data_IF_008673425157
#
_entry.id   IF_008673425157
#
_cell.length_a   1.000
_cell.length_b   1.000
_cell.length_c   1.000
_cell.angle_alpha   90.00
_cell.angle_beta   90.00
_cell.angle_gamma   90.00
#
_symmetry.space_group_name_H-M   'P 1'
#
loop_
_entity.id
_entity.type
_entity.pdbx_description
1 polymer ?
#
# COMPACT_ATOMS: atom_id res chain seq x y z
N UNK A 1 -16.64 31.88 10.61
CA UNK A 1 -16.50 31.36 10.15
C UNK A 1 -15.01 29.79 10.11
N UNK A 2 -14.11 30.07 11.27
CA UNK A 2 -12.92 29.19 11.94
C UNK A 2 -13.91 27.81 12.51
N UNK A 3 -15.01 28.62 13.31
CA UNK A 3 -15.46 27.34 14.51
C UNK A 3 -15.95 26.25 13.36
N UNK A 4 -16.52 26.63 12.89
CA UNK A 4 -17.35 25.38 12.00
C UNK A 4 -16.30 24.39 11.29
N UNK A 5 -14.98 24.90 10.63
CA UNK A 5 -13.63 23.64 10.41
C UNK A 5 -13.24 23.10 11.30
N UNK A 6 -13.39 23.49 12.66
CA UNK A 6 -12.61 22.42 13.94
C UNK A 6 -13.70 21.61 14.12
N UNK A 7 -15.28 21.75 13.34
CA UNK A 7 -16.31 20.56 14.21
C UNK A 7 -16.21 19.55 13.01
N UNK A 8 -15.85 19.34 12.27
CA UNK A 8 -15.44 18.56 10.74
C UNK A 8 -14.23 17.81 11.06
N UNK A 9 -13.44 17.79 11.54
CA UNK A 9 -11.70 16.98 11.98
C UNK A 9 -12.62 15.19 11.86
N UNK A 10 -12.37 14.65 11.27
CA UNK A 10 -12.84 13.65 11.05
C UNK A 10 -12.07 12.51 12.08
N UNK A 11 -13.20 12.53 13.08
CA UNK A 11 -13.56 11.83 14.52
C UNK A 11 -12.98 10.30 14.32
N UNK A 12 -12.96 9.69 13.20
CA UNK A 12 -12.76 8.30 12.64
C UNK A 12 -10.90 8.41 12.45
N UNK A 13 -10.31 9.25 12.42
CA UNK A 13 -9.18 9.37 12.59
C UNK A 13 -8.45 9.87 13.43
N UNK A 14 -8.99 10.43 14.85
CA UNK A 14 -8.24 10.87 15.86
C UNK A 14 -8.32 10.11 17.02
N UNK A 15 -7.02 9.69 17.17
CA UNK A 15 -6.88 9.02 18.30
C UNK A 15 -7.72 9.45 19.78
N UNK A 16 -8.45 8.66 20.65
CA UNK A 16 -8.69 8.50 22.06
C UNK A 16 -7.59 9.77 23.10
N UNK A 17 -6.67 9.43 22.89
CA UNK A 17 -5.29 10.45 23.80
C UNK A 17 -4.19 9.89 22.88
N UNK A 18 -3.25 10.28 23.57
CA UNK A 18 -1.83 10.69 23.37
C UNK A 18 -1.08 9.44 23.73
N UNK A 19 -1.58 8.75 24.76
CA UNK A 19 -1.15 7.22 25.42
C UNK A 19 -1.10 6.09 23.90
N UNK A 20 -2.12 6.28 23.40
CA UNK A 20 -2.78 5.68 22.40
C UNK A 20 -1.55 5.82 21.26
N UNK A 21 -1.08 7.12 20.73
CA UNK A 21 0.03 7.18 19.79
C UNK A 21 1.29 6.98 20.07
N UNK A 22 1.47 7.28 21.20
CA UNK A 22 3.01 6.15 21.55
C UNK A 22 3.18 4.92 21.96
N UNK A 23 1.75 4.09 22.41
CA UNK A 23 2.03 2.77 22.46
C UNK A 23 1.88 1.93 20.57
N UNK A 24 1.52 2.94 19.71
CA UNK A 24 1.40 2.46 18.44
C UNK A 24 2.88 2.87 18.33
N UNK A 25 3.42 3.78 18.38
CA UNK A 25 5.06 4.83 17.70
C UNK A 25 6.02 3.32 18.52
N UNK A 26 5.63 2.99 20.25
CA UNK A 26 6.78 2.25 21.01
C UNK A 26 6.74 0.44 20.08
N UNK A 27 5.24 -0.01 19.84
CA UNK A 27 5.88 -1.31 19.19
C UNK A 27 5.94 -1.38 18.02
N UNK A 28 6.00 -0.25 16.92
CA UNK A 28 5.95 -0.03 15.51
C UNK A 28 7.75 0.17 15.76
N UNK A 29 8.46 0.88 16.84
CA UNK A 29 10.17 0.92 16.97
C UNK A 29 10.51 -0.44 17.49
N UNK A 30 10.20 -1.32 18.58
CA UNK A 30 10.21 -3.00 18.44
C UNK A 30 9.96 -3.66 17.44
N UNK A 31 9.44 -3.74 16.42
CA UNK A 31 9.30 -4.41 15.12
C UNK A 31 10.38 -3.56 14.17
N UNK A 32 10.65 -2.60 14.03
CA UNK A 32 11.73 -2.47 13.59
C UNK A 32 13.35 -2.52 13.72
N UNK A 33 13.24 -2.61 15.37
CA UNK A 33 14.60 -3.15 15.80
C UNK A 33 14.56 -4.82 15.62
N UNK A 34 13.58 -5.31 15.55
CA UNK A 34 13.73 -6.90 15.20
C UNK A 34 14.31 -7.09 14.27
N UNK A 35 13.32 -6.53 13.15
CA UNK A 35 13.94 -6.70 12.04
C UNK A 35 15.12 -5.91 11.61
N UNK A 36 15.60 -5.50 12.07
CA UNK A 36 16.80 -4.95 12.09
C UNK A 36 18.06 -6.18 12.37
N UNK A 37 17.61 -6.57 13.86
CA UNK A 37 18.68 -7.56 14.29
C UNK A 37 18.41 -9.10 13.76
N UNK A 38 17.47 -9.36 13.16
CA UNK A 38 17.20 -10.64 12.73
C UNK A 38 18.32 -10.16 10.67
N UNK A 39 18.11 -9.43 10.34
CA UNK A 39 18.57 -9.17 9.08
C UNK A 39 20.43 -9.07 9.08
N UNK A 40 20.63 -8.68 10.02
CA UNK A 40 22.18 -8.63 10.17
C UNK A 40 22.44 -9.73 11.30
N UNK A 41 22.09 -9.52 12.83
CA UNK A 41 23.01 -10.37 13.17
C UNK A 41 22.49 -12.09 13.76
N UNK A 42 21.47 -12.46 13.59
CA UNK A 42 20.62 -13.25 13.25
C UNK A 42 20.72 -14.11 12.39
N UNK A 43 20.91 -13.68 11.28
CA UNK A 43 21.62 -14.58 9.98
C UNK A 43 22.91 -14.52 9.31
N UNK A 44 23.38 -13.98 10.53
CA UNK A 44 25.09 -14.36 10.32
C UNK A 44 25.46 -15.43 11.58
N UNK A 45 24.96 -15.66 12.25
CA UNK A 45 24.65 -17.14 13.11
C UNK A 45 23.80 -17.70 13.24
N UNK A 46 22.99 -18.23 12.80
CA UNK A 46 21.61 -19.18 12.87
C UNK A 46 21.77 -20.06 11.82
N UNK A 47 22.37 -21.49 11.31
CA UNK A 47 22.25 -22.17 10.35
C UNK A 47 20.92 -23.41 10.55
N UNK A 48 20.12 -23.48 10.52
CA UNK A 48 19.38 -22.77 9.01
C UNK A 48 19.03 -21.48 9.07
N UNK A 49 18.36 -20.08 8.06
CA UNK A 49 17.58 -19.55 7.75
C UNK A 49 16.55 -19.79 7.86
N UNK A 50 15.59 -21.17 8.33
CA UNK A 50 14.22 -21.18 8.49
C UNK A 50 14.11 -20.72 9.52
N UNK A 51 14.56 -20.93 10.66
CA UNK A 51 14.62 -19.96 12.07
C UNK A 51 14.43 -18.54 12.24
N UNK A 52 15.35 -17.94 11.03
CA UNK A 52 15.39 -16.53 11.10
C UNK A 52 13.82 -15.81 10.28
N UNK A 53 13.54 -16.87 9.18
CA UNK A 53 12.03 -16.60 8.42
C UNK A 53 11.21 -16.80 9.39
N UNK A 54 10.91 -17.59 10.58
CA UNK A 54 10.07 -17.87 11.37
C UNK A 54 10.42 -16.97 11.86
N UNK A 55 11.17 -16.23 12.70
CA UNK A 55 10.99 -15.19 14.11
C UNK A 55 10.39 -13.71 12.95
N UNK A 56 10.85 -13.68 11.52
CA UNK A 56 9.99 -12.48 10.78
C UNK A 56 8.61 -12.51 10.42
N UNK A 57 8.50 -13.59 10.45
CA UNK A 57 7.09 -14.02 10.11
C UNK A 57 6.11 -13.89 10.95
N UNK A 58 6.46 -14.83 12.17
CA UNK A 58 5.82 -14.48 13.49
C UNK A 58 5.64 -13.35 14.02
N UNK A 59 6.66 -12.23 14.01
CA UNK A 59 6.44 -10.95 14.16
C UNK A 59 5.96 -10.09 13.31
N UNK A 60 5.34 -10.51 12.30
CA UNK A 60 4.22 -9.86 11.41
C UNK A 60 2.80 -10.55 11.89
N UNK A 61 2.88 -11.40 12.38
CA UNK A 61 1.50 -12.46 12.87
C UNK A 61 1.28 -11.32 14.38
N UNK A 62 2.48 -11.50 14.78
CA UNK A 62 1.68 -11.05 16.65
C UNK A 62 2.29 -9.57 16.67
N UNK A 63 2.66 -9.09 16.06
CA UNK A 63 2.71 -7.22 15.35
C UNK A 63 1.46 -6.52 15.26
N UNK A 64 0.88 -7.54 14.02
CA UNK A 64 -0.56 -7.28 13.47
C UNK A 64 -1.58 -7.35 14.69
N UNK A 65 -1.50 -8.38 15.50
CA UNK A 65 -2.42 -8.98 16.52
C UNK A 65 -2.32 -7.77 17.68
N UNK A 66 -1.00 -8.13 18.52
CA UNK A 66 -0.52 -6.84 19.28
C UNK A 66 -1.59 -5.42 18.66
N UNK A 67 -1.63 -4.99 17.55
CA UNK A 67 -1.95 -3.66 16.97
C UNK A 67 -3.22 -3.56 17.39
N UNK A 68 -4.12 -4.90 16.89
CA UNK A 68 -5.58 -4.78 16.45
C UNK A 68 -5.93 -4.68 17.81
N UNK A 69 -5.45 -5.37 19.38
CA UNK A 69 -5.74 -5.31 20.25
C UNK A 69 -5.45 -4.03 20.92
N UNK A 70 -4.21 -2.84 20.88
CA UNK A 70 -3.83 -2.11 21.27
C UNK A 70 -5.22 -1.08 20.39
N UNK A 71 -5.63 -1.24 19.32
CA UNK A 71 -6.46 -0.03 18.76
C UNK A 71 -8.04 -1.13 18.83
N UNK A 72 -8.34 -1.56 19.72
CA UNK A 72 -9.65 -2.48 19.26
C UNK A 72 -10.47 -0.98 19.65
N UNK A 73 -10.53 -0.18 20.57
CA UNK A 73 -11.45 0.58 21.01
C UNK A 73 -11.41 2.03 20.33
N UNK A 74 -10.72 2.17 19.01
CA UNK A 74 -10.59 3.00 18.84
C UNK A 74 -11.40 3.52 17.33
N UNK A 75 -11.68 4.73 16.98
CA UNK A 75 -12.08 4.85 15.60
C UNK A 75 -11.41 3.97 14.10
N UNK A 76 -12.34 3.96 13.43
CA UNK A 76 -12.32 3.01 12.18
C UNK A 76 -10.93 3.81 11.41
N UNK A 77 -10.82 4.71 11.27
CA UNK A 77 -9.53 4.99 10.71
C UNK A 77 -8.32 5.51 11.65
N UNK A 78 -8.13 5.22 12.29
CA UNK A 78 -7.50 5.08 13.80
C UNK A 78 -7.10 3.81 13.27
N UNK A 79 -7.43 2.89 13.51
CA UNK A 79 -7.26 1.24 13.36
C UNK A 79 -7.01 1.27 12.59
N UNK A 80 -7.50 1.87 10.87
CA UNK A 80 -6.88 1.52 9.86
C UNK A 80 -5.18 1.98 9.60
N UNK A 81 -5.05 3.14 9.78
CA UNK A 81 -3.89 3.45 9.73
C UNK A 81 -2.84 2.70 10.48
N UNK A 82 -3.21 2.35 12.29
CA UNK A 82 -2.28 1.62 12.82
C UNK A 82 -1.59 0.05 12.20
N UNK A 83 -2.56 -0.52 11.45
CA UNK A 83 -2.76 -1.92 11.29
C UNK A 83 -1.99 -1.99 9.93
N UNK A 84 -2.04 -1.02 9.02
CA UNK A 84 -1.39 -0.64 7.31
C UNK A 84 0.00 -0.49 8.19
N UNK A 85 0.26 0.62 9.29
CA UNK A 85 1.79 0.69 9.56
C UNK A 85 2.29 -0.43 9.71
N UNK A 86 1.78 -1.18 11.25
CA UNK A 86 2.28 -2.32 11.54
C UNK A 86 2.74 -3.71 10.15
N UNK A 87 1.41 -3.47 9.96
CA UNK A 87 1.99 -4.73 8.55
C UNK A 87 2.89 -4.42 7.41
N UNK A 88 2.87 -2.83 7.41
CA UNK A 88 4.00 -2.50 6.29
C UNK A 88 5.62 -2.46 6.98
N UNK A 89 5.53 -2.10 8.33
CA UNK A 89 6.59 -2.03 8.92
C UNK A 89 7.32 -3.19 9.50
N UNK A 90 6.59 -4.32 9.74
CA UNK A 90 6.58 -5.84 10.03
C UNK A 90 7.30 -6.54 8.50
N UNK A 91 6.65 -6.25 7.35
CA UNK A 91 6.94 -6.62 6.49
C UNK A 91 8.42 -6.39 5.48
N UNK A 92 9.03 -4.86 6.12
CA UNK A 92 10.11 -4.63 5.77
C UNK A 92 11.23 -5.67 6.87
N UNK A 93 10.96 -6.47 7.75
CA UNK A 93 11.86 -7.43 8.10
C UNK A 93 11.82 -8.20 7.54
N UNK A 94 10.76 -9.15 6.92
CA UNK A 94 10.50 -9.94 5.78
C UNK A 94 11.15 -10.20 4.78
N UNK A 95 11.15 -8.81 4.51
CA UNK A 95 12.07 -8.53 2.97
C UNK A 95 13.27 -8.36 3.02
N UNK A 96 13.72 -7.92 4.14
CA UNK A 96 15.06 -7.89 4.41
C UNK A 96 15.94 -9.10 4.38
N UNK A 97 15.24 -10.22 5.39
CA UNK A 97 15.72 -11.63 5.74
C UNK A 97 15.91 -12.20 3.96
N UNK A 98 14.72 -11.48 3.16
CA UNK A 98 14.96 -12.56 2.04
C UNK A 98 15.86 -12.20 1.40
N UNK A 99 15.95 -10.77 0.90
CA UNK A 99 16.93 -9.83 0.44
C UNK A 99 18.29 -10.49 0.72
N UNK A 100 18.31 -10.25 2.13
CA UNK A 100 19.75 -10.86 2.53
C UNK A 100 20.02 -12.47 2.42
N UNK A 101 19.14 -13.50 2.66
CA UNK A 101 19.23 -14.84 2.38
C UNK A 101 19.60 -15.22 0.83
N UNK A 102 18.51 -14.55 0.09
CA UNK A 102 18.71 -14.83 -1.61
C UNK A 102 19.94 -13.81 -2.23
N UNK A 103 19.85 -12.56 -2.32
CA UNK A 103 20.52 -11.66 -2.96
C UNK A 103 21.59 -10.99 -2.35
N UNK A 104 21.91 -11.14 -1.21
CA UNK A 104 23.40 -10.98 -0.19
C UNK A 104 23.51 -9.88 0.14
N UNK A 105 22.28 -8.87 -0.01
CA UNK A 105 22.12 -7.20 0.60
C UNK A 105 22.33 -7.04 1.97
N UNK A 106 23.07 -6.28 2.01
CA UNK A 106 23.46 -5.69 2.93
C UNK A 106 23.21 -4.54 4.00
N UNK A 107 22.22 -3.94 4.90
CA UNK A 107 22.23 -2.50 4.77
C UNK A 107 23.01 -2.20 6.26
N UNK A 108 23.68 -1.18 6.35
CA UNK A 108 23.99 -0.08 7.77
C UNK A 108 22.69 0.14 8.47
N UNK A 109 22.71 -0.03 9.56
CA UNK A 109 21.77 0.60 10.56
C UNK A 109 20.89 1.81 10.16
N UNK A 110 21.76 2.90 9.39
CA UNK A 110 20.90 4.79 8.97
C UNK A 110 20.47 4.08 7.59
N UNK A 111 21.10 3.94 6.53
CA UNK A 111 20.27 3.23 5.38
C UNK A 111 19.04 2.16 5.89
N UNK A 112 19.09 1.60 6.92
CA UNK A 112 18.22 0.41 7.55
C UNK A 112 17.15 1.22 7.66
N UNK A 113 16.74 2.05 9.03
CA UNK A 113 15.98 2.91 9.33
C UNK A 113 15.46 3.87 8.49
N UNK A 114 16.40 4.31 7.61
CA UNK A 114 15.88 5.43 6.16
C UNK A 114 14.54 4.36 5.48
N UNK A 115 15.28 2.98 4.97
CA UNK A 115 14.57 1.92 4.36
C UNK A 115 12.99 1.78 5.34
N UNK A 116 13.34 1.28 6.77
CA UNK A 116 12.43 0.85 7.23
C UNK A 116 11.29 1.37 7.60
N UNK A 117 11.08 2.73 8.20
CA UNK A 117 10.26 4.20 8.26
C UNK A 117 9.82 4.73 7.48
N UNK A 118 11.39 4.94 6.52
CA UNK A 118 11.22 6.30 6.13
C UNK A 118 10.65 6.10 4.52
N UNK A 119 10.24 5.04 4.13
CA UNK A 119 9.86 4.41 2.59
C UNK A 119 8.79 3.74 2.51
N UNK A 120 8.09 3.57 1.63
CA UNK A 120 7.09 2.45 1.39
C UNK A 120 7.35 1.53 0.56
N UNK A 121 8.26 1.65 -0.17
CA UNK A 121 8.57 0.88 -1.17
C UNK A 121 9.57 -0.25 -0.58
N UNK A 122 9.24 -1.68 -1.33
CA UNK A 122 9.95 -3.02 -0.19
C UNK A 122 11.31 -3.56 -0.88
N UNK A 123 12.46 -2.74 -1.59
CA UNK A 123 13.19 -3.49 -1.79
C UNK A 123 14.66 -2.93 -1.21
N UNK A 124 14.91 -3.80 -0.34
CA UNK A 124 16.58 -2.80 0.75
C UNK A 124 17.23 -2.38 -0.41
N UNK A 125 17.67 -3.13 -0.98
CA UNK A 125 18.86 -2.93 -2.17
C UNK A 125 18.57 -0.70 -2.82
N UNK A 126 17.29 -0.59 -2.72
CA UNK A 126 17.50 0.66 -3.53
C UNK A 126 18.13 2.03 -2.09
N UNK A 127 18.30 1.42 -0.73
CA UNK A 127 18.93 2.17 0.44
C UNK A 127 20.77 1.83 0.52
N UNK A 128 20.92 1.15 -0.31
CA UNK A 128 22.93 0.80 -0.33
C UNK A 128 23.19 2.08 -0.75
N UNK A 129 23.09 2.95 -1.76
CA UNK A 129 23.55 3.80 -1.95
C UNK A 129 23.61 5.33 -0.81
N UNK A 130 22.49 5.10 -0.25
CA UNK A 130 22.35 6.34 1.01
C UNK A 130 23.28 6.55 1.89
N UNK A 131 23.83 8.12 2.38
CA UNK A 131 25.42 8.39 2.70
C UNK A 131 24.96 7.80 3.87
N UNK A 132 26.05 7.05 4.63
CA UNK A 132 26.45 6.54 6.55
C UNK A 132 27.97 6.48 6.10
N UNK A 133 28.19 6.03 7.15
CA UNK A 133 29.91 6.00 7.36
C UNK A 133 30.77 5.49 6.21
N UNK A 134 31.56 6.49 5.37
CA UNK A 134 32.93 5.64 4.51
C UNK A 134 31.69 5.57 3.32
N UNK A 135 30.45 6.39 2.85
CA UNK A 135 29.24 6.20 1.46
C UNK A 135 29.03 8.22 1.09
N UNK A 136 29.51 8.39 0.24
CA UNK A 136 29.71 9.97 0.59
C UNK A 136 27.90 10.13 -0.37
N UNK A 137 27.34 11.50 0.03
CA UNK A 137 26.11 11.93 -0.58
C UNK A 137 26.33 12.45 -2.45
N UNK A 138 25.67 11.34 -2.86
CA UNK A 138 25.36 11.89 -4.57
C UNK A 138 24.77 13.41 -4.86
N UNK A 139 25.43 14.33 -5.34
CA UNK A 139 24.79 15.77 -5.38
C UNK A 139 23.98 15.63 -6.35
N UNK A 140 24.38 15.15 -7.81
CA UNK A 140 23.61 15.66 -9.08
C UNK A 140 22.17 14.56 -9.68
N UNK A 141 21.13 14.47 -9.03
CA UNK A 141 20.19 13.73 -9.24
C UNK A 141 18.94 14.67 -9.87
N UNK A 142 18.39 14.70 -10.97
CA UNK A 142 17.57 15.94 -11.48
C UNK A 142 16.77 15.29 -11.09
N UNK A 143 15.59 15.76 -10.03
CA UNK A 143 14.34 15.63 -9.22
C UNK A 143 13.18 16.35 -9.40
N UNK A 144 13.41 17.22 -10.00
CA UNK A 144 12.98 19.04 -10.82
C UNK A 144 11.43 17.87 -11.15
N UNK A 145 11.88 17.54 -12.27
CA UNK A 145 10.31 16.61 -12.84
C UNK A 145 9.42 16.12 -11.60
N UNK A 146 9.97 15.13 -10.88
CA UNK A 146 9.05 14.92 -9.72
C UNK A 146 8.65 15.91 -8.77
N UNK A 147 9.34 16.83 -8.62
CA UNK A 147 8.73 17.57 -7.67
C UNK A 147 7.75 18.57 -8.35
N UNK A 148 7.67 18.59 -9.59
CA UNK A 148 6.53 19.55 -10.20
C UNK A 148 5.25 18.92 -10.64
N UNK A 149 5.66 17.08 -10.86
CA UNK A 149 4.66 16.69 -11.00
C UNK A 149 3.93 16.10 -9.75
N UNK A 150 4.63 15.96 -8.61
CA UNK A 150 3.88 15.72 -7.65
C UNK A 150 3.19 16.99 -7.23
N UNK A 151 3.32 17.92 -7.05
CA UNK A 151 2.57 19.39 -7.11
C UNK A 151 1.73 19.28 -7.56
N UNK A 152 1.15 19.48 -9.02
CA UNK A 152 0.49 19.41 -9.92
C UNK A 152 -0.60 18.04 -9.69
N UNK A 153 -0.22 17.22 -9.35
CA UNK A 153 -0.73 16.00 -9.13
C UNK A 153 -1.46 15.86 -7.52
N UNK A 154 -0.83 16.51 -6.96
CA UNK A 154 -1.29 17.13 -5.42
C UNK A 154 -2.63 17.91 -5.44
N UNK A 155 -2.07 19.50 -6.42
CA UNK A 155 -3.14 19.96 -6.38
C UNK A 155 -4.46 19.64 -6.91
N UNK A 156 -4.60 18.81 -8.48
CA UNK A 156 -5.37 18.57 -8.98
C UNK A 156 -6.55 17.52 -8.11
N UNK A 157 -5.97 16.72 -7.18
CA UNK A 157 -6.41 15.96 -6.14
C UNK A 157 -6.50 16.35 -5.36
N UNK A 158 -6.35 17.55 -4.57
CA UNK A 158 -6.75 18.35 -3.10
C UNK A 158 -8.07 19.09 -3.89
N UNK A 159 -8.21 19.62 -5.38
CA UNK A 159 -9.46 20.30 -6.09
C UNK A 159 -10.63 19.11 -5.91
N UNK A 160 -10.16 18.04 -6.55
CA UNK A 160 -11.38 17.12 -6.61
C UNK A 160 -11.31 16.29 -5.24
N UNK A 161 -11.32 16.07 -4.05
CA UNK A 161 -11.29 16.68 -3.12
C UNK A 161 -12.43 17.25 -2.10
N UNK A 162 -12.02 18.36 -2.56
CA UNK A 162 -12.75 20.07 -2.03
C UNK A 162 -14.04 20.00 -3.05
N UNK A 163 -14.36 19.50 -4.61
CA UNK A 163 -15.17 19.07 -5.32
C UNK A 163 -15.88 18.38 -4.97
N UNK A 164 -15.62 16.92 -4.37
CA UNK A 164 -16.17 16.02 -3.38
C UNK A 164 -17.19 16.16 -2.54
N UNK A 165 -16.43 16.78 -1.23
CA UNK A 165 -16.88 17.98 -0.45
C UNK A 165 -18.03 18.58 -0.51
N UNK A 166 -18.01 19.56 -1.30
CA UNK A 166 -18.51 20.12 -2.19
C UNK A 166 -20.34 19.38 -2.42
N UNK A 167 -20.07 18.55 -3.36
CA UNK A 167 -21.04 17.34 -3.51
C UNK A 167 -21.85 16.73 -2.30
N UNK A 168 -21.08 17.27 -1.06
CA UNK A 168 -21.85 15.84 -0.07
C UNK A 168 -22.40 16.95 0.65
N UNK A 169 -22.49 18.17 0.43
CA UNK A 169 -23.09 19.07 1.36
C UNK A 169 -24.00 20.11 0.47
N UNK A 170 -23.79 20.10 -0.62
CA UNK A 170 -24.71 21.13 -1.50
C UNK A 170 -26.12 21.01 -1.70
N UNK A 171 -26.69 21.71 -1.46
CA UNK A 171 -28.24 21.84 -1.66
C UNK A 171 -28.73 21.49 -2.48
N UNK A 172 -28.28 22.20 -3.77
CA UNK A 172 -28.76 22.58 -4.64
C UNK A 172 -28.31 20.94 -5.95
N UNK A 173 -27.94 19.72 -5.22
CA UNK A 173 -27.69 19.05 -5.95
C UNK A 173 -28.80 17.95 -5.37
N UNK A 174 -29.82 18.03 -6.65
CA UNK A 174 -30.92 17.03 -6.81
C UNK A 174 -30.94 15.86 -6.32
N UNK A 175 -30.42 15.05 -5.26
CA UNK A 175 -30.34 13.62 -5.00
C UNK A 175 -30.25 13.92 -4.14
N UNK A 176 -31.07 12.25 -3.15
CA UNK A 176 -31.07 12.13 -2.42
C UNK A 176 -29.91 11.91 -1.46
N UNK A 177 -29.45 11.54 0.02
CA UNK A 177 -28.55 11.91 0.72
C UNK A 177 -27.79 10.55 0.44
N UNK A 178 -28.10 9.03 0.05
CA UNK A 178 -27.29 8.25 -0.25
C UNK A 178 -26.53 8.50 -1.11
N UNK A 179 -27.77 8.34 -2.87
CA UNK A 179 -26.96 8.28 -3.78
C UNK A 179 -25.80 9.74 -4.10
N UNK A 180 -25.96 11.02 -3.39
CA UNK A 180 -24.82 12.16 -3.54
C UNK A 180 -23.68 11.73 -2.82
N UNK A 181 -23.82 10.75 -1.61
CA UNK A 181 -22.15 10.41 -1.09
C UNK A 181 -21.80 9.39 -1.95
N UNK A 182 -22.85 8.64 -2.89
CA UNK A 182 -21.97 7.57 -3.47
C UNK A 182 -21.36 8.91 -4.66
N UNK A 183 -21.48 9.26 -5.17
CA UNK A 183 -21.41 10.59 -6.34
C UNK A 183 -20.56 11.29 -5.36
N UNK A 184 -20.20 11.33 -4.53
CA UNK A 184 -18.93 12.44 -3.80
C UNK A 184 -18.29 11.07 -3.70
N UNK A 185 -18.26 9.94 -2.82
CA UNK A 185 -17.17 8.82 -3.21
C UNK A 185 -16.53 8.67 -4.43
N UNK A 186 -16.72 8.81 -5.62
CA UNK A 186 -16.49 8.19 -6.61
C UNK A 186 -15.42 9.22 -7.47
N UNK A 187 -16.15 10.36 -6.57
CA UNK A 187 -15.21 11.71 -7.03
C UNK A 187 -13.92 11.82 -6.00
N UNK A 188 -14.47 11.33 -4.67
CA UNK A 188 -13.17 11.61 -3.64
C UNK A 188 -12.03 10.65 -3.63
N UNK A 189 -12.30 9.33 -4.12
CA UNK A 189 -11.22 8.61 -4.37
C UNK A 189 -10.27 8.55 -5.35
N UNK A 190 -10.09 8.91 -6.15
CA UNK A 190 -9.22 9.91 -7.23
C UNK A 190 -8.76 10.93 -6.99
N UNK A 191 -9.50 11.58 -6.14
CA UNK A 191 -8.61 13.14 -5.14
C UNK A 191 -7.78 12.46 -4.69
N UNK A 192 -8.23 11.90 -3.39
CA UNK A 192 -7.17 11.06 -2.19
C UNK A 192 -6.23 10.05 -3.12
N UNK A 193 -6.60 9.60 -4.45
CA UNK A 193 -5.35 8.76 -4.86
C UNK A 193 -4.02 9.72 -5.50
N UNK A 194 -4.59 10.71 -6.42
CA UNK A 194 -4.07 11.91 -7.11
C UNK A 194 -2.83 12.56 -6.01
N UNK A 195 -3.66 12.86 -4.84
CA UNK A 195 -2.38 13.49 -3.53
C UNK A 195 -1.76 12.80 -2.96
N UNK A 196 -2.23 11.09 -2.79
CA UNK A 196 -1.55 10.16 -1.63
C UNK A 196 -0.49 9.55 -2.49
N UNK A 197 -0.80 8.56 -3.59
CA UNK A 197 -0.23 7.75 -4.15
C UNK A 197 0.69 8.42 -5.46
N UNK A 198 0.48 9.65 -5.99
CA UNK A 198 0.93 10.10 -7.04
C UNK A 198 1.19 11.43 -6.50
N UNK A 199 0.75 12.64 -5.78
CA UNK A 199 1.31 13.50 -5.54
C UNK A 199 2.61 13.29 -4.38
N UNK A 200 2.13 13.14 -3.13
CA UNK A 200 2.87 12.64 -1.98
C UNK A 200 4.21 12.08 -2.40
N UNK A 201 3.72 10.45 -2.86
CA UNK A 201 4.80 9.62 -3.17
C UNK A 201 5.87 9.75 -4.33
N UNK A 202 5.45 11.31 -4.99
CA UNK A 202 6.90 11.81 -5.94
C UNK A 202 7.45 12.48 -5.20
N UNK A 203 6.93 13.55 -4.43
CA UNK A 203 8.08 14.10 -3.29
C UNK A 203 8.58 13.28 -2.64
N UNK A 204 8.21 11.84 -1.88
CA UNK A 204 9.04 10.95 -1.38
C UNK A 204 10.04 10.59 -2.23
N UNK A 205 9.83 10.11 -3.60
CA UNK A 205 11.28 9.66 -4.15
C UNK A 205 11.86 10.76 -4.49
N UNK A 206 11.64 12.35 -4.54
CA UNK A 206 12.71 13.19 -4.69
C UNK A 206 13.75 13.43 -4.00
N UNK A 207 13.05 13.19 -2.60
CA UNK A 207 13.34 13.63 -1.43
C UNK A 207 14.68 12.14 -1.21
N UNK A 208 14.38 10.88 -1.42
CA UNK A 208 15.44 10.06 -1.15
C UNK A 208 16.29 9.60 -2.69
N UNK A 209 16.14 10.21 -3.45
CA UNK A 209 16.75 10.19 -4.73
C UNK A 209 17.88 11.36 -4.36
N UNK A 210 17.83 12.46 -3.64
CA UNK A 210 18.44 13.59 -3.18
C UNK A 210 19.48 13.12 -2.37
N UNK A 211 18.85 12.23 -1.25
CA UNK A 211 19.72 11.85 -0.61
C UNK A 211 20.50 9.89 -0.44
N UNK A 212 20.37 9.87 -1.96
CA UNK A 212 21.57 9.00 -2.27
C UNK A 212 20.51 7.46 -2.81
N UNK A 213 19.28 7.26 -2.31
CA UNK A 213 18.43 5.90 -2.75
C UNK A 213 18.23 5.80 -4.21
N UNK A 214 18.16 4.45 -4.55
CA UNK A 214 18.19 4.09 -5.94
C UNK A 214 16.33 3.68 -6.07
N UNK A 215 15.65 4.84 -5.54
CA UNK A 215 13.72 4.88 -5.30
C UNK A 215 13.39 4.86 -6.71
N UNK A 216 12.47 4.79 -6.94
CA UNK A 216 11.33 5.12 -8.59
C UNK A 216 10.30 5.03 -7.45
N UNK A 217 9.38 5.57 -8.89
CA UNK A 217 7.80 6.02 -8.52
C UNK A 217 7.14 4.69 -8.06
N UNK A 218 6.17 4.65 -7.18
CA UNK A 218 5.67 3.49 -6.72
C UNK A 218 4.37 2.84 -7.61
N UNK A 219 4.20 3.73 -8.39
CA UNK A 219 2.87 3.86 -9.24
C UNK A 219 3.50 4.82 -10.46
N UNK A 220 3.15 3.95 -11.52
CA UNK A 220 3.26 4.21 -13.23
C UNK A 220 2.58 4.18 -14.10
N UNK A 221 2.06 5.42 -14.35
CA UNK A 221 1.22 5.82 -15.43
C UNK A 221 -0.08 4.23 -15.61
N UNK A 222 -0.79 4.23 -14.63
CA UNK A 222 -1.54 2.86 -14.29
C UNK A 222 -2.85 2.91 -15.26
N UNK A 223 -2.97 3.81 -15.90
CA UNK A 223 -4.25 4.27 -16.81
C UNK A 223 -4.11 4.13 -18.41
N UNK A 224 -2.64 3.81 -18.41
CA UNK A 224 -2.15 3.21 -19.66
C UNK A 224 -1.88 1.74 -20.00
N UNK A 225 -2.38 0.87 -19.26
CA UNK A 225 -2.40 -0.05 -18.74
C UNK A 225 -3.66 -1.43 -19.75
N UNK A 226 -2.88 -2.01 -20.75
CA UNK A 226 -3.85 -2.99 -21.62
C UNK A 226 -3.48 -4.40 -21.37
N UNK A 227 -3.23 -4.81 -19.93
CA UNK A 227 -3.73 -5.89 -19.46
C UNK A 227 -3.75 -5.76 -18.10
N UNK A 228 -4.45 -6.79 -17.14
CA UNK A 228 -4.31 -6.69 -15.57
C UNK A 228 -3.18 -7.16 -15.24
N UNK A 229 -2.25 -8.28 -16.05
CA UNK A 229 -0.71 -8.49 -15.85
C UNK A 229 -0.11 -7.38 -15.25
N UNK A 230 -0.53 -6.06 -17.07
CA UNK A 230 0.79 -5.05 -16.87
C UNK A 230 0.25 -4.06 -15.42
N UNK A 231 -0.98 -3.96 -15.06
CA UNK A 231 -1.67 -2.78 -14.24
C UNK A 231 -1.09 -3.61 -12.88
N UNK A 232 -1.26 -4.71 -12.37
CA UNK A 232 -0.91 -5.35 -11.18
C UNK A 232 0.31 -5.63 -10.90
N UNK A 233 1.12 -5.98 -11.75
CA UNK A 233 2.82 -6.25 -11.94
C UNK A 233 3.41 -5.23 -12.18
N UNK A 234 3.30 -4.35 -13.30
CA UNK A 234 4.36 -3.06 -13.49
C UNK A 234 3.83 -1.76 -12.98
N UNK A 235 2.62 -1.30 -12.65
CA UNK A 235 2.58 -0.04 -12.91
C UNK A 235 1.31 0.06 -11.52
N UNK A 236 0.84 -0.34 -11.00
CA UNK A 236 -0.05 -0.29 -9.46
C UNK A 236 0.59 -1.05 -8.69
N UNK A 237 1.14 -0.13 -7.22
CA UNK A 237 1.10 -0.11 -6.36
C UNK A 237 2.49 -1.47 -6.00
N UNK A 238 3.81 -0.33 -6.56
CA UNK A 238 4.88 -1.54 -6.87
C UNK A 238 5.49 -1.59 -5.70
N UNK A 239 5.05 -1.14 -4.35
CA UNK A 239 5.55 -1.73 -3.15
C UNK A 239 4.67 -2.96 -2.99
N UNK A 240 4.03 -3.08 -2.85
CA UNK A 240 3.00 -4.71 -2.65
C UNK A 240 3.64 -5.42 -3.95
N UNK A 241 3.60 -4.96 -5.28
CA UNK A 241 4.75 -6.19 -6.21
C UNK A 241 6.19 -6.62 -6.01
N UNK A 242 6.65 -5.28 -5.06
CA UNK A 242 7.99 -5.73 -4.56
C UNK A 242 8.22 -6.34 -3.56
N UNK A 243 7.46 -6.58 -2.24
CA UNK A 243 6.93 -7.26 -1.54
C UNK A 243 6.50 -8.31 -1.76
N UNK A 244 5.21 -9.19 -2.64
CA UNK A 244 4.96 -10.04 -2.66
C UNK A 244 6.01 -10.95 -3.36
N UNK A 245 6.54 -9.96 -4.92
CA UNK A 245 7.74 -10.84 -5.17
C UNK A 245 9.06 -11.88 -4.24
N UNK A 246 8.94 -11.11 -3.55
CA UNK A 246 10.39 -11.01 -2.45
C UNK A 246 9.72 -12.38 -1.61
N UNK A 247 8.94 -12.08 -1.03
CA UNK A 247 8.07 -12.74 0.26
C UNK A 247 7.44 -14.06 0.23
N UNK A 248 6.97 -14.05 -1.13
CA UNK A 248 5.95 -14.67 -1.66
C UNK A 248 6.19 -15.81 -2.87
N UNK A 249 5.89 -15.08 -4.00
CA UNK A 249 5.99 -15.53 -5.65
C UNK A 249 7.36 -16.56 -6.13
N UNK A 250 8.80 -15.22 -5.69
CA UNK A 250 9.48 -16.49 -5.37
C UNK A 250 10.20 -18.00 -4.72
N UNK A 251 9.58 -17.80 -3.30
CA UNK A 251 9.84 -18.87 -2.40
C UNK A 251 8.78 -20.04 -3.25
N UNK A 252 7.50 -19.93 -3.68
CA UNK A 252 6.21 -20.89 -3.99
C UNK A 252 6.65 -20.96 -5.61
N UNK A 253 7.54 -20.31 -6.40
CA UNK A 253 7.58 -20.70 -7.60
C UNK A 253 8.03 -21.89 -7.93
N UNK A 254 9.16 -22.41 -7.01
CA UNK A 254 9.82 -23.47 -7.39
C UNK A 254 9.23 -24.94 -6.68
N UNK A 255 7.48 -24.93 -5.94
CA UNK A 255 7.20 -25.52 -5.39
C UNK A 255 5.80 -25.80 -5.95
N UNK A 256 5.17 -25.03 -6.42
CA UNK A 256 3.91 -24.62 -6.99
C UNK A 256 3.63 -24.43 -8.17
N UNK A 257 4.85 -24.27 -9.02
CA UNK A 257 5.33 -23.50 -10.44
C UNK A 257 4.89 -21.76 -10.60
N UNK A 258 4.93 -21.56 -11.64
CA UNK A 258 4.37 -19.99 -12.06
C UNK A 258 3.33 -19.71 -11.60
N UNK A 259 2.02 -20.40 -12.06
CA UNK A 259 0.39 -20.65 -11.80
C UNK A 259 0.14 -20.01 -10.24
N UNK A 260 0.97 -21.61 -9.89
CA UNK A 260 0.50 -21.51 -8.21
C UNK A 260 1.25 -20.19 -7.39
N UNK A 261 2.34 -20.25 -7.86
CA UNK A 261 2.85 -18.43 -7.39
C UNK A 261 2.07 -17.10 -7.55
N UNK A 262 1.66 -17.31 -8.78
CA UNK A 262 0.61 -16.68 -8.96
C UNK A 262 -0.55 -16.20 -8.32
N UNK A 263 -1.20 -16.97 -8.14
CA UNK A 263 -2.83 -17.22 -7.38
C UNK A 263 -1.94 -17.24 -6.11
N UNK A 264 -1.74 -17.42 -5.53
CA UNK A 264 -0.59 -17.54 -3.96
C UNK A 264 -0.80 -15.86 -3.59
N UNK A 265 0.06 -15.07 -4.55
CA UNK A 265 0.44 -13.53 -4.41
C UNK A 265 -0.66 -13.06 -4.48
N UNK A 266 -2.30 -12.94 -5.34
CA UNK A 266 -3.26 -12.51 -4.84
C UNK A 266 -3.69 -12.73 -4.09
N UNK A 267 -3.76 -14.22 -3.56
CA UNK A 267 -4.46 -14.38 -2.18
C UNK A 267 -4.12 -13.62 -1.00
N UNK A 268 -2.49 -13.64 -1.04
CA UNK A 268 -1.84 -12.97 0.49
C UNK A 268 -2.00 -11.41 -0.05
N UNK A 269 -2.26 -10.84 -0.95
CA UNK A 269 -2.62 -9.33 -1.15
C UNK A 269 -3.85 -9.42 -0.67
N UNK A 270 -5.10 -10.22 -1.18
CA UNK A 270 -6.68 -9.97 -0.52
C UNK A 270 -6.24 -10.44 0.80
N UNK A 271 -5.73 -11.13 1.89
CA UNK A 271 -5.28 -11.07 2.84
C UNK A 271 -5.32 -9.79 3.79
N UNK A 272 -3.82 -8.84 2.98
CA UNK A 272 -3.45 -7.84 3.60
C UNK A 272 -4.75 -6.69 3.05
N UNK A 273 -5.58 -6.81 2.56
CA UNK A 273 -6.60 -5.85 2.12
C UNK A 273 -7.57 -6.38 3.24
N UNK A 274 -8.10 -7.60 3.69
CA UNK A 274 -9.01 -7.89 5.07
C UNK A 274 -8.17 -7.33 6.26
N UNK A 275 -7.08 -7.07 6.40
CA UNK A 275 -6.31 -6.27 7.31
C UNK A 275 -6.75 -4.78 7.45
N UNK A 276 -6.40 -4.25 6.67
CA UNK A 276 -6.49 -2.43 5.78
C UNK A 276 -8.06 -2.21 5.81
N UNK A 277 -9.12 -3.16 5.34
CA UNK A 277 -10.36 -2.24 4.89
C UNK A 277 -11.56 -3.43 5.85
N UNK A 278 -11.51 -4.63 5.86
CA UNK A 278 -12.25 -5.24 6.83
C UNK A 278 -12.51 -5.28 8.57
N UNK A 279 -10.86 -5.51 8.72
CA UNK A 279 -10.35 -5.67 10.07
C UNK A 279 -10.92 -4.26 11.16
N UNK A 280 -10.82 -2.84 10.34
CA UNK A 280 -10.51 -1.98 11.21
C UNK A 280 -12.52 -1.75 11.51
N UNK A 281 -13.05 -1.90 10.46
CA UNK A 281 -14.63 -1.90 10.48
C UNK A 281 -15.15 -3.24 10.77
N UNK A 282 -14.57 -4.11 11.41
CA UNK A 282 -14.92 -5.44 12.01
C UNK A 282 -15.89 -5.93 11.21
N UNK A 283 -16.25 -5.69 9.65
CA UNK A 283 -17.11 -6.13 8.85
C UNK A 283 -16.78 -6.09 7.02
N UNK A 284 -17.43 -6.98 6.68
CA UNK A 284 -16.83 -7.37 5.08
C UNK A 284 -15.80 -8.29 4.64
N UNK A 285 -15.80 -8.86 6.15
CA UNK A 285 -14.62 -10.07 5.84
C UNK A 285 -14.98 -11.13 4.65
N UNK A 286 -13.16 -11.44 3.73
CA UNK A 286 -13.71 -12.46 2.55
C UNK A 286 -14.04 -11.35 1.46
N UNK A 287 -15.09 -9.91 1.47
CA UNK A 287 -14.69 -9.53 0.20
C UNK A 287 -13.64 -8.68 -0.45
N UNK A 288 -12.34 -8.43 0.23
CA UNK A 288 -11.02 -7.76 -0.24
C UNK A 288 -10.62 -9.14 -1.03
N UNK A 289 -10.69 -10.46 -0.16
CA UNK A 289 -9.91 -11.38 -0.73
C UNK A 289 -10.70 -11.98 -1.99
N UNK A 290 -11.81 -11.99 -2.12
CA UNK A 290 -12.66 -12.04 -2.87
C UNK A 290 -12.21 -11.14 -4.68
N UNK A 291 -12.16 -10.21 -4.24
CA UNK A 291 -11.56 -9.25 -5.57
C UNK A 291 -10.43 -9.46 -5.76
N UNK A 292 -9.42 -9.69 -4.84
CA UNK A 292 -8.27 -10.11 -5.49
C UNK A 292 -8.04 -11.80 -5.87
N UNK A 293 -8.96 -12.87 -5.78
CA UNK A 293 -9.28 -14.00 -6.07
C UNK A 293 -9.70 -13.71 -7.68
N UNK A 294 -10.28 -12.96 -7.94
CA UNK A 294 -11.44 -13.21 -9.16
C UNK A 294 -10.33 -12.06 -9.87
N UNK A 295 -9.41 -11.22 -9.92
CA UNK A 295 -8.22 -10.61 -10.22
C UNK A 295 -7.07 -12.30 -10.36
N UNK A 296 -6.61 -12.86 -9.87
CA UNK A 296 -6.34 -14.09 -10.28
C UNK A 296 -6.64 -14.66 -11.01
N UNK A 297 -7.90 -15.07 -11.16
CA UNK A 297 -8.18 -15.95 -12.22
C UNK A 297 -8.39 -15.34 -13.67
N UNK A 298 -8.40 -13.86 -13.47
CA UNK A 298 -8.83 -13.06 -14.85
C UNK A 298 -7.23 -13.01 -15.75
N UNK A 299 -5.80 -12.75 -14.34
CA UNK A 299 -4.87 -12.73 -15.10
C UNK A 299 -4.25 -14.11 -15.24
N UNK A 300 -4.35 -14.90 -14.92
CA UNK A 300 -4.73 -16.44 -15.53
C UNK A 300 -5.34 -16.58 -16.67
N UNK A 301 -6.47 -16.40 -17.02
CA UNK A 301 -7.02 -16.27 -18.18
C UNK A 301 -6.10 -15.61 -19.60
N UNK A 302 -5.75 -14.08 -18.73
CA UNK A 302 -4.58 -12.80 -20.27
C UNK A 302 -3.50 -13.92 -20.49
N UNK A 303 -2.57 -14.93 -19.35
CA UNK A 303 -1.71 -15.69 -19.62
C UNK A 303 -1.88 -16.88 -20.39
N UNK A 304 -3.06 -17.45 -20.51
CA UNK A 304 -3.62 -18.82 -21.04
C UNK A 304 -3.59 -18.12 -22.99
N UNK A 305 -4.76 -17.01 -22.89
CA UNK A 305 -4.74 -16.49 -24.09
C UNK A 305 -3.45 -15.70 -24.86
N UNK A 306 -2.14 -15.62 -23.91
CA UNK A 306 -0.84 -14.82 -24.48
C UNK A 306 -0.28 -16.20 -25.07
N UNK A 307 -0.49 -17.15 -24.12
CA UNK A 307 0.01 -18.54 -24.46
C UNK A 307 -0.13 -19.38 -25.92
N UNK A 308 -1.60 -18.83 -26.48
CA UNK A 308 -2.31 -19.45 -27.69
C UNK A 308 -1.74 -18.09 -28.72
N UNK A 309 -1.43 -17.49 -28.58
CA UNK A 309 -0.86 -16.27 -29.44
C UNK A 309 -1.89 -15.18 -29.55
N UNK A 310 -2.87 -15.25 -28.80
CA UNK A 310 -3.72 -14.39 -28.91
C UNK A 310 -3.74 -13.02 -27.62
N UNK A 311 -2.93 -12.40 -27.25
CA UNK A 311 -3.18 -11.69 -26.40
C UNK A 311 -4.19 -10.62 -25.92
N UNK A 312 -4.57 -9.99 -25.00
CA UNK A 312 -5.63 -9.21 -24.93
C UNK A 312 -4.77 -7.86 -24.97
N UNK A 313 -3.65 -7.83 -24.49
CA UNK A 313 -3.07 -6.39 -24.62
C UNK A 313 -3.02 -6.22 -26.26
N UNK A 314 -2.74 -6.86 -27.00
CA UNK A 314 -3.09 -6.02 -28.61
C UNK A 314 -4.63 -5.89 -29.19
N UNK A 315 -5.31 -5.87 -28.40
CA UNK A 315 -6.61 -5.62 -28.75
C UNK A 315 -7.54 -4.35 -29.31
N UNK A 316 -6.48 -3.71 -29.38
CA UNK A 316 -6.79 -2.06 -29.45
C UNK A 316 -7.61 -1.20 -28.12
N UNK A 317 -8.60 -1.20 -28.70
CA UNK A 317 -9.50 -0.48 -27.66
C UNK A 317 -10.04 -1.32 -26.75
N UNK A 318 -10.23 -2.77 -26.93
CA UNK A 318 -11.17 -3.83 -26.10
C UNK A 318 -10.19 -4.73 -25.49
N UNK A 319 -8.51 -3.57 -24.95
CA UNK A 319 -7.76 -3.73 -23.88
C UNK A 319 -7.79 -3.48 -22.73
N UNK A 320 -7.98 -2.54 -22.92
CA UNK A 320 -8.65 -1.07 -22.37
C UNK A 320 -10.37 -1.45 -21.29
N UNK A 321 -10.92 -1.78 -22.50
CA UNK A 321 -12.20 -2.39 -21.71
C UNK A 321 -12.27 -2.85 -20.88
N UNK A 322 -11.69 -4.09 -21.48
CA UNK A 322 -11.02 -5.49 -20.42
C UNK A 322 -10.78 -4.93 -18.89
N UNK A 323 -9.65 -4.12 -19.02
CA UNK A 323 -8.56 -3.80 -18.06
C UNK A 323 -9.24 -3.04 -16.97
N UNK A 324 -9.35 -2.13 -17.36
CA UNK A 324 -10.68 -1.14 -16.91
C UNK A 324 -12.22 -1.79 -16.04
N UNK A 325 -12.63 -2.59 -17.23
CA UNK A 325 -13.78 -3.16 -16.32
C UNK A 325 -13.67 -3.67 -15.34
N UNK A 326 -12.55 -4.39 -15.50
CA UNK A 326 -11.93 -5.86 -14.40
C UNK A 326 -11.51 -4.95 -13.29
N UNK A 327 -11.00 -4.28 -13.60
CA UNK A 327 -10.78 -2.51 -11.75
C UNK A 327 -11.98 -2.13 -11.24
N UNK A 328 -12.64 -1.60 -12.23
CA UNK A 328 -13.54 -0.89 -11.71
C UNK A 328 -15.28 -2.16 -11.23
N UNK A 329 -15.75 -3.01 -12.19
CA UNK A 329 -17.08 -3.57 -12.11
C UNK A 329 -16.47 -4.30 -10.60
N UNK A 330 -15.68 -4.92 -10.33
CA UNK A 330 -15.98 -5.39 -8.74
C UNK A 330 -15.21 -4.78 -7.42
N UNK A 331 -14.88 -3.22 -8.25
CA UNK A 331 -14.32 -2.22 -6.81
C UNK A 331 -15.79 -2.05 -5.64
N UNK A 332 -16.53 -2.49 -5.72
CA UNK A 332 -17.47 -2.18 -4.65
C UNK A 332 -17.55 -3.36 -3.56
N UNK A 333 -16.92 -4.14 -4.27
CA UNK A 333 -16.51 -5.40 -2.79
C UNK A 333 -15.08 -5.41 -2.51
N UNK A 334 -14.44 -4.75 -2.88
CA UNK A 334 -13.18 -4.31 -2.51
C UNK A 334 -13.00 -2.82 -1.16
N UNK A 335 -14.22 -2.35 -1.61
CA UNK A 335 -14.51 -0.83 -0.58
C UNK A 335 -15.45 -1.42 -0.41
N UNK A 336 -16.16 -2.06 0.43
CA UNK A 336 -17.64 -2.64 0.50
C UNK A 336 -17.86 -1.29 1.60
N UNK A 337 -19.81 -1.49 1.46
CA UNK A 337 -20.20 -0.27 2.42
C UNK A 337 -19.82 -0.21 3.88
N UNK A 338 -19.37 -0.87 5.08
CA UNK A 338 -19.10 -0.79 5.99
C UNK A 338 -17.62 -0.09 5.75
N UNK A 339 -16.59 -0.15 5.13
CA UNK A 339 -15.90 0.54 5.01
C UNK A 339 -15.56 2.30 4.83
N UNK A 340 -16.66 1.57 3.81
CA UNK A 340 -16.83 3.35 3.01
C UNK A 340 -17.79 4.29 3.91
N UNK A 341 -18.65 3.71 4.77
CA UNK A 341 -18.70 4.37 5.97
C UNK A 341 -17.85 4.97 7.27
N UNK A 342 -17.37 3.85 7.42
CA UNK A 342 -16.15 4.25 8.60
C UNK A 342 -15.00 4.52 8.41
N UNK A 343 -14.79 4.61 7.24
CA UNK A 343 -13.29 5.05 7.30
C UNK A 343 -13.14 6.12 5.42
N UNK A 344 -14.24 6.34 4.90
CA UNK A 344 -14.33 7.39 3.56
C UNK A 344 -15.23 8.28 3.83
N UNK A 345 -16.70 8.09 4.36
CA UNK A 345 -17.37 9.02 4.32
C UNK A 345 -17.06 10.02 5.40
N UNK A 346 -16.23 9.69 6.66
CA UNK A 346 -15.65 10.67 7.48
C UNK A 346 -14.63 12.26 7.32
N UNK A 347 -13.84 11.20 6.07
CA UNK A 347 -13.19 12.09 5.11
C UNK A 347 -13.67 13.65 4.80
N UNK A 348 -15.42 13.20 4.03
CA UNK A 348 -16.56 13.79 3.66
C UNK A 348 -17.01 14.59 4.81
N UNK A 349 -16.78 14.79 6.17
CA UNK A 349 -17.41 15.30 7.15
C UNK A 349 -18.76 14.18 7.64
N UNK A 350 -18.70 13.29 7.21
CA UNK A 350 -20.36 12.57 7.58
C UNK A 350 -19.62 12.07 8.49
N UNK A 351 -20.51 11.96 9.27
CA UNK A 351 -20.82 10.85 10.55
C UNK A 351 -20.82 9.36 9.80
N UNK A 352 -20.17 8.37 10.29
CA UNK A 352 -20.27 6.98 9.46
C UNK A 352 -20.94 5.93 10.15
#
# INVERSE_FOLDING_TARGET
MTARLVQYWPAAYTPSGWHVVFAIIAVLAVIVVVGFVAAGFLIARIRPGVVVRLVVWTCVVVGTVAMERLVADEPAGVRMVALILVTLTSMKGVVAVESRLRDGVRLAFIPWAAFAIGWFGMRPAAFVGVPHLGVPQRKDVPVTPLVVAGAVRFAAGAMLVAFAWWLAHSPVVPLADTPRLCVATVVLMPGLSLMLHFGIFSWMVALWQRWGANVRPLFRAPLVSRSLGEFWGQRWNLAFVEMTSIAVYRPLRTVAGERGATVAVFLFSGVLHELAISLPVMAGFGLPTLYFALHAAAVSLERHWQGQGRPISERGVWSRVWTFGWIVLPLPILFHPPFIRGCIWPLLGVEG
#
